data_IF_789260544022
#
_entry.id   IF_789260544022
#
_cell.length_a   1.000
_cell.length_b   1.000
_cell.length_c   1.000
_cell.angle_alpha   90.00
_cell.angle_beta   90.00
_cell.angle_gamma   90.00
#
_symmetry.space_group_name_H-M   'P 1'
#
loop_
_entity.id
_entity.type
_entity.pdbx_description
1 polymer ?
#
# COMPACT_ATOMS: atom_id res chain seq x y z
N UNK A 1 3.89 16.75 -13.00
CA UNK A 1 4.46 15.64 -13.26
C UNK A 1 5.37 15.62 -12.21
N UNK A 2 5.59 14.11 -11.89
CA UNK A 2 6.12 14.25 -9.70
C UNK A 2 6.90 12.64 -9.93
N UNK A 3 8.11 12.57 -9.32
CA UNK A 3 8.88 11.27 -9.54
C UNK A 3 9.23 11.14 -8.56
N UNK A 4 8.51 9.92 -7.88
CA UNK A 4 8.86 9.48 -6.43
C UNK A 4 9.67 8.11 -6.52
N UNK A 5 10.94 8.08 -5.70
CA UNK A 5 11.50 7.25 -5.45
C UNK A 5 11.28 6.25 -4.22
N UNK A 6 10.59 5.27 -4.75
CA UNK A 6 10.05 3.86 -3.98
C UNK A 6 11.16 2.40 -3.22
N UNK A 7 11.57 3.00 -2.35
CA UNK A 7 12.59 1.20 -1.62
C UNK A 7 11.35 0.79 -1.76
N UNK A 8 11.27 -0.47 -2.07
CA UNK A 8 10.04 -1.57 -1.70
C UNK A 8 11.09 -2.90 -1.15
N UNK A 9 9.99 -3.77 -0.45
CA UNK A 9 10.88 -4.89 -0.25
C UNK A 9 9.27 -6.01 -0.41
N UNK A 10 9.73 -6.92 -1.54
CA UNK A 10 9.38 -8.26 -2.02
C UNK A 10 9.41 -9.44 -1.44
N UNK A 11 8.97 -10.18 -0.16
CA UNK A 11 9.27 -11.62 0.03
C UNK A 11 10.97 -11.25 1.13
N UNK A 12 11.45 -10.34 1.72
CA UNK A 12 12.31 -9.95 2.43
C UNK A 12 13.87 -9.44 1.57
N UNK A 13 13.32 -9.69 0.41
CA UNK A 13 14.33 -8.94 -0.78
C UNK A 13 14.19 -7.33 -1.40
N UNK A 14 14.88 -6.84 -1.30
CA UNK A 14 14.93 -5.12 -1.57
C UNK A 14 14.45 -5.04 -3.14
N UNK A 15 13.12 -4.62 -3.23
CA UNK A 15 13.03 -3.86 -4.65
C UNK A 15 13.00 -2.58 -5.26
N UNK A 16 14.03 -2.13 -5.39
CA UNK A 16 13.91 -0.47 -6.05
C UNK A 16 12.82 0.31 -7.23
N UNK A 17 12.37 1.14 -7.16
CA UNK A 17 10.92 1.52 -7.83
C UNK A 17 11.04 2.79 -8.10
N UNK A 18 10.55 3.30 -8.92
CA UNK A 18 10.12 4.72 -9.37
C UNK A 18 8.75 4.90 -9.41
N UNK A 19 7.86 5.79 -9.07
CA UNK A 19 6.33 6.02 -8.98
C UNK A 19 6.32 7.46 -10.00
N UNK A 20 5.41 7.23 -11.20
CA UNK A 20 5.35 8.45 -11.77
C UNK A 20 3.46 8.89 -11.77
N UNK A 21 4.02 9.96 -10.98
CA UNK A 21 2.45 10.50 -10.61
C UNK A 21 2.16 12.24 -11.20
N UNK A 22 0.81 12.38 -10.97
CA UNK A 22 0.26 13.69 -11.65
C UNK A 22 0.73 14.36 -12.60
N UNK A 23 0.92 13.59 -13.50
CA UNK A 23 1.42 14.25 -15.51
C UNK A 23 0.05 14.84 -16.14
N UNK A 24 0.56 16.19 -15.59
CA UNK A 24 -0.53 16.54 -16.48
C UNK A 24 0.28 18.02 -17.16
N UNK A 25 -0.77 18.39 -18.03
CA UNK A 25 -0.29 19.26 -19.05
C UNK A 25 -1.57 19.98 -19.09
N UNK A 26 -1.33 21.99 -19.03
CA UNK A 26 -2.33 22.46 -19.29
C UNK A 26 -2.74 22.79 -20.74
N UNK A 27 -4.72 23.00 -20.60
CA UNK A 27 -5.13 22.66 -21.59
C UNK A 27 -4.71 23.67 -23.34
N UNK A 28 -3.92 24.54 -22.85
CA UNK A 28 -3.93 25.40 -23.73
C UNK A 28 -2.09 24.55 -24.48
N UNK A 29 -1.68 24.02 -23.93
CA UNK A 29 -0.72 23.43 -24.54
C UNK A 29 -0.35 21.71 -24.66
N UNK A 30 -1.62 21.44 -24.98
CA UNK A 30 -1.98 19.94 -24.73
C UNK A 30 -1.58 20.12 -26.88
N UNK A 31 -0.95 18.66 -26.96
CA UNK A 31 -1.08 18.30 -28.34
C UNK A 31 0.26 18.85 -28.98
N UNK A 32 0.98 19.09 -27.97
CA UNK A 32 2.12 19.90 -28.41
C UNK A 32 3.65 18.75 -28.59
N UNK A 33 3.08 17.78 -28.23
CA UNK A 33 4.44 16.94 -27.41
C UNK A 33 5.18 17.29 -26.28
N UNK A 34 4.42 18.21 -25.14
CA UNK A 34 5.51 18.33 -24.20
C UNK A 34 5.24 17.56 -22.70
N UNK A 35 3.90 16.41 -22.92
CA UNK A 35 3.97 15.54 -22.22
C UNK A 35 4.96 14.30 -22.61
N UNK A 36 4.92 13.71 -23.56
CA UNK A 36 5.78 12.88 -24.53
C UNK A 36 7.38 13.58 -23.81
N UNK A 37 7.68 14.39 -24.18
CA UNK A 37 9.02 14.93 -23.89
C UNK A 37 9.60 14.67 -22.76
N UNK A 38 8.54 15.11 -21.49
CA UNK A 38 8.53 15.10 -20.23
C UNK A 38 8.80 13.80 -19.91
N UNK A 39 8.03 12.74 -19.96
CA UNK A 39 7.53 11.76 -19.98
C UNK A 39 9.28 10.97 -20.34
N UNK A 40 9.09 10.90 -21.39
CA UNK A 40 11.06 10.22 -22.19
C UNK A 40 12.15 10.89 -20.88
N UNK A 41 12.16 12.15 -20.91
CA UNK A 41 13.13 12.54 -19.98
C UNK A 41 12.95 11.93 -18.47
N UNK A 42 11.94 11.88 -18.32
CA UNK A 42 12.01 10.67 -17.23
C UNK A 42 12.62 9.71 -17.21
N UNK A 43 12.19 9.53 -18.34
CA UNK A 43 12.39 7.22 -18.32
C UNK A 43 13.55 7.33 -18.36
N UNK A 44 13.86 8.01 -19.62
CA UNK A 44 16.17 8.09 -19.54
C UNK A 44 16.30 8.06 -18.80
N UNK A 45 16.46 8.98 -17.65
CA UNK A 45 17.06 9.23 -16.75
C UNK A 45 16.39 8.23 -15.47
N UNK A 46 15.52 7.79 -14.60
CA UNK A 46 15.08 6.87 -13.81
C UNK A 46 15.22 5.50 -14.35
N UNK A 47 14.71 4.91 -15.35
CA UNK A 47 14.95 3.71 -15.83
C UNK A 47 16.14 2.74 -16.00
N UNK A 48 16.81 3.35 -16.28
CA UNK A 48 18.41 2.62 -15.46
C UNK A 48 18.96 2.21 -14.29
N UNK A 49 18.18 2.98 -13.07
CA UNK A 49 18.36 3.13 -11.94
C UNK A 49 17.52 2.57 -10.90
N UNK A 50 16.32 1.71 -11.62
CA UNK A 50 15.57 0.80 -10.86
C UNK A 50 14.78 -0.15 -11.57
N UNK A 51 14.63 -0.74 -10.37
CA UNK A 51 14.53 -2.51 -11.09
C UNK A 51 12.45 -2.15 -11.54
N UNK A 52 12.07 -0.96 -11.06
CA UNK A 52 10.79 -0.98 -11.65
C UNK A 52 9.99 0.27 -11.94
N UNK A 53 9.37 0.66 -13.19
CA UNK A 53 8.62 2.12 -12.78
C UNK A 53 7.53 1.74 -13.44
N UNK A 54 6.61 2.37 -12.25
CA UNK A 54 5.14 2.08 -12.46
C UNK A 54 4.71 3.29 -12.16
N UNK A 55 2.69 3.42 -12.81
CA UNK A 55 2.01 4.42 -12.37
C UNK A 55 0.62 3.78 -12.24
N UNK A 56 -0.06 5.09 -11.46
CA UNK A 56 -1.53 4.79 -11.40
C UNK A 56 -2.03 5.76 -12.54
N UNK A 57 -2.96 5.42 -13.62
CA UNK A 57 -3.13 6.03 -14.59
C UNK A 57 -4.78 6.33 -14.16
N UNK A 58 -5.68 7.30 -14.26
CA UNK A 58 -7.15 7.44 -14.43
C UNK A 58 -7.62 7.17 -15.67
N UNK A 59 -9.03 6.44 -15.96
CA UNK A 59 -9.43 5.54 -17.05
C UNK A 59 -9.76 6.41 -18.11
N UNK A 60 -9.39 7.84 -18.59
CA UNK A 60 -9.31 8.81 -19.46
C UNK A 60 -8.45 8.78 -20.23
N UNK A 61 -7.36 8.15 -20.02
CA UNK A 61 -5.77 8.24 -20.52
C UNK A 61 -5.48 6.84 -20.60
N UNK A 62 -6.02 5.84 -20.81
CA UNK A 62 -5.29 4.54 -20.61
C UNK A 62 -4.62 3.84 -22.01
N UNK A 63 -4.49 4.71 -23.14
CA UNK A 63 -4.10 4.55 -24.40
C UNK A 63 -2.44 5.59 -24.63
N UNK A 64 -2.21 6.50 -23.29
CA UNK A 64 -1.27 7.06 -23.77
C UNK A 64 -0.21 6.39 -23.36
N UNK A 65 -0.01 5.67 -21.82
CA UNK A 65 0.85 5.17 -21.38
C UNK A 65 1.51 4.28 -22.20
N UNK A 66 0.81 2.92 -22.85
CA UNK A 66 1.70 2.10 -23.94
C UNK A 66 2.16 2.22 -24.71
N UNK A 67 2.07 3.68 -25.70
CA UNK A 67 3.32 4.63 -26.42
C UNK A 67 4.54 4.36 -25.83
N UNK A 68 4.71 4.12 -24.71
CA UNK A 68 6.09 4.65 -24.03
C UNK A 68 6.75 3.12 -23.42
N UNK A 69 5.63 2.40 -23.87
CA UNK A 69 6.36 0.70 -23.56
C UNK A 69 6.19 0.64 -22.22
N UNK A 70 5.04 1.01 -21.43
CA UNK A 70 3.97 0.36 -20.07
C UNK A 70 2.92 -0.48 -20.75
N UNK A 71 2.94 -1.76 -19.46
CA UNK A 71 1.89 -2.10 -19.97
C UNK A 71 0.67 -2.07 -18.65
N UNK A 72 -0.58 -2.37 -18.81
CA UNK A 72 -1.36 -2.53 -17.70
C UNK A 72 -1.23 -3.54 -16.87
N UNK A 73 -1.30 -3.36 -15.59
CA UNK A 73 -0.83 -4.52 -14.39
C UNK A 73 -2.51 -4.10 -13.89
N UNK A 74 -1.91 -5.62 -13.22
CA UNK A 74 -3.52 -5.52 -11.31
C UNK A 74 -2.91 -6.10 -10.49
N UNK A 75 -3.39 -5.86 -9.52
CA UNK A 75 -3.36 -6.09 -8.41
C UNK A 75 -4.28 -6.95 -7.38
N UNK A 76 -4.08 -8.14 -6.34
CA UNK A 76 -5.08 -8.92 -5.65
C UNK A 76 -5.71 -8.39 -4.35
N UNK A 77 -6.73 -7.59 -4.17
CA UNK A 77 -7.14 -8.24 -2.99
C UNK A 77 -7.19 -9.49 -2.29
N UNK A 78 -6.59 -9.45 -1.23
CA UNK A 78 -6.56 -10.47 -0.28
C UNK A 78 -7.86 -10.61 0.94
N UNK A 79 -8.58 -11.44 1.03
CA UNK A 79 -9.23 -10.99 2.60
C UNK A 79 -9.46 -12.83 3.04
N UNK A 80 -10.00 -12.57 4.49
CA UNK A 80 -10.84 -13.83 5.03
C UNK A 80 -11.71 -13.98 5.76
N UNK A 81 -12.45 -15.02 5.68
CA UNK A 81 -13.42 -15.63 6.96
C UNK A 81 -12.67 -15.77 8.41
N UNK A 82 -12.83 -14.76 9.30
CA UNK A 82 -12.52 -14.81 10.58
C UNK A 82 -13.71 -14.86 11.92
N UNK A 83 -13.01 -15.89 12.81
CA UNK A 83 -14.30 -16.35 13.92
C UNK A 83 -13.65 -16.10 14.90
N UNK A 84 -13.29 -14.94 16.01
CA UNK A 84 -12.99 -14.16 16.89
C UNK A 84 -13.92 -14.91 18.40
N UNK A 85 -13.31 -15.38 19.68
CA UNK A 85 -14.14 -15.29 20.99
C UNK A 85 -13.24 -14.53 21.88
N UNK A 86 -12.47 -13.55 21.59
CA UNK A 86 -12.05 -12.55 22.29
C UNK A 86 -12.88 -11.42 22.60
N UNK A 87 -12.56 -11.09 23.78
CA UNK A 87 -13.06 -9.51 23.15
C UNK A 87 -12.34 -8.20 22.98
N UNK A 88 -13.12 -7.31 22.48
CA UNK A 88 -12.11 -6.26 21.64
C UNK A 88 -11.26 -5.37 23.13
N UNK A 89 -9.72 -6.02 21.96
CA UNK A 89 -8.56 -4.95 23.03
C UNK A 89 -7.91 -3.79 22.49
N UNK A 90 -8.01 -3.59 20.86
CA UNK A 90 -7.37 -2.76 20.33
C UNK A 90 -8.11 -1.34 20.52
N UNK A 91 -6.91 -0.84 20.93
CA UNK A 91 -6.99 0.69 21.61
C UNK A 91 -6.79 1.93 21.15
N UNK A 92 -8.05 2.95 20.45
CA UNK A 92 -7.50 4.33 19.76
C UNK A 92 -5.97 4.77 20.24
N UNK A 93 -5.07 5.22 19.35
CA UNK A 93 -4.20 6.07 19.60
C UNK A 93 -4.42 7.59 18.94
N UNK A 94 -4.26 8.35 20.14
CA UNK A 94 -4.47 9.88 19.75
C UNK A 94 -3.34 10.31 19.24
N UNK A 95 -3.40 10.29 17.64
CA UNK A 95 -2.09 11.00 16.61
C UNK A 95 -1.98 12.36 16.96
N UNK A 96 -2.36 12.88 17.83
CA UNK A 96 -2.45 14.83 17.63
C UNK A 96 -0.66 14.51 18.67
N UNK A 97 -0.76 14.00 20.06
CA UNK A 97 -0.05 13.71 20.85
C UNK A 97 1.29 13.30 20.26
N UNK A 98 2.49 14.04 20.65
CA UNK A 98 3.58 14.02 19.66
C UNK A 98 4.82 12.95 20.54
N UNK A 99 4.10 12.18 21.91
CA UNK A 99 4.46 10.90 22.32
C UNK A 99 4.05 9.67 21.46
N UNK A 100 2.56 9.92 20.93
CA UNK A 100 2.29 8.51 20.22
C UNK A 100 2.90 8.72 18.77
N UNK A 101 2.99 9.48 18.30
CA UNK A 101 3.78 9.87 16.86
C UNK A 101 5.20 9.77 16.81
N UNK A 102 5.85 9.50 17.98
CA UNK A 102 7.49 9.19 17.87
C UNK A 102 7.11 7.67 18.02
N UNK A 103 6.27 6.83 19.17
CA UNK A 103 6.16 4.95 19.01
C UNK A 103 6.12 4.89 17.47
N UNK A 104 4.73 5.53 17.18
CA UNK A 104 4.20 4.65 15.72
C UNK A 104 5.51 4.49 14.61
N UNK A 105 6.06 6.07 14.74
CA UNK A 105 6.59 5.87 14.09
C UNK A 105 8.31 5.47 13.39
N UNK A 106 8.60 4.76 15.62
CA UNK A 106 9.48 4.15 15.47
C UNK A 106 9.17 2.56 15.01
N UNK A 107 8.25 1.73 15.56
CA UNK A 107 7.01 0.76 15.05
C UNK A 107 7.18 0.57 13.64
N UNK A 108 6.83 1.34 12.86
CA UNK A 108 7.01 1.46 11.47
C UNK A 108 8.57 1.47 11.17
N UNK A 109 9.20 2.46 11.74
CA UNK A 109 11.17 1.86 11.16
C UNK A 109 11.63 0.71 11.28
N UNK A 110 10.60 0.49 12.05
CA UNK A 110 11.66 -1.19 13.07
C UNK A 110 10.44 -2.44 12.69
N UNK A 111 9.65 -1.92 12.14
CA UNK A 111 8.57 -3.61 11.34
C UNK A 111 9.18 -4.46 11.48
N UNK A 112 8.75 -5.66 11.90
CA UNK A 112 9.18 -7.04 11.23
C UNK A 112 8.38 -6.97 10.53
N UNK A 113 7.74 -7.03 9.28
CA UNK A 113 6.44 -6.99 8.09
C UNK A 113 5.66 -8.35 8.26
N UNK A 114 4.43 -7.98 8.09
CA UNK A 114 3.28 -8.79 7.96
C UNK A 114 3.03 -8.69 6.47
N UNK A 115 3.61 -8.33 5.67
CA UNK A 115 3.34 -7.87 3.89
C UNK A 115 4.44 -8.70 3.52
N UNK A 116 4.17 -9.29 2.48
CA UNK A 116 5.01 -9.84 1.29
C UNK A 116 5.47 -8.73 0.25
N UNK A 117 4.40 -7.78 0.05
CA UNK A 117 5.24 -6.35 -0.25
C UNK A 117 4.95 -5.42 0.14
N UNK A 118 6.09 -4.53 0.74
CA UNK A 118 6.11 -3.89 1.55
C UNK A 118 6.79 -2.29 1.31
N UNK A 119 6.60 -1.16 1.59
CA UNK A 119 7.09 0.25 1.63
C UNK A 119 8.13 0.54 2.72
N UNK A 120 9.09 0.66 2.54
CA UNK A 120 10.36 1.43 3.50
C UNK A 120 10.14 2.96 3.13
N UNK A 121 9.09 3.55 3.74
CA UNK A 121 9.03 5.08 3.65
C UNK A 121 8.24 5.21 4.75
N UNK A 122 8.67 5.64 5.85
CA UNK A 122 7.86 5.73 7.19
C UNK A 122 7.46 7.46 7.28
N UNK A 123 7.92 8.20 6.33
CA UNK A 123 7.56 9.14 6.06
C UNK A 123 5.91 9.80 5.30
N UNK A 124 5.97 8.71 4.83
CA UNK A 124 4.58 8.81 3.55
C UNK A 124 3.63 7.79 4.57
N UNK A 125 3.95 7.09 5.11
CA UNK A 125 3.35 6.07 6.52
C UNK A 125 2.74 7.44 7.06
N UNK A 126 3.68 8.28 7.86
CA UNK A 126 3.42 9.00 8.93
C UNK A 126 2.82 9.95 8.11
N UNK A 127 2.82 10.81 7.23
CA UNK A 127 1.75 11.34 6.22
C UNK A 127 0.46 11.29 6.58
N UNK A 128 0.36 9.62 6.46
CA UNK A 128 -1.31 9.24 6.16
C UNK A 128 -1.69 9.49 7.67
N UNK A 129 -1.10 8.68 8.75
CA UNK A 129 -1.28 8.17 10.40
C UNK A 129 -1.52 9.93 11.03
N UNK A 130 -0.70 11.06 10.33
CA UNK A 130 -1.17 12.15 10.90
C UNK A 130 -2.53 12.74 9.80
N UNK A 131 -2.28 12.52 9.15
CA UNK A 131 -3.42 13.15 8.16
C UNK A 131 -4.71 12.48 7.67
N UNK A 132 -5.59 12.12 6.77
CA UNK A 132 -6.51 11.42 6.49
C UNK A 132 -7.07 10.04 7.36
N UNK A 133 -5.72 9.45 7.69
CA UNK A 133 -6.16 8.36 8.33
C UNK A 133 -5.90 7.88 9.80
N UNK A 134 -5.58 9.28 10.40
CA UNK A 134 -5.25 9.41 12.03
C UNK A 134 -6.33 9.00 12.80
N UNK A 135 -7.67 8.78 12.72
CA UNK A 135 -8.36 8.17 13.39
C UNK A 135 -8.29 6.75 13.00
N UNK A 136 -7.70 5.72 12.23
CA UNK A 136 -7.12 4.46 11.74
C UNK A 136 -6.47 4.15 12.69
N UNK A 137 -5.78 4.91 13.81
CA UNK A 137 -4.88 4.05 14.47
C UNK A 137 -5.12 3.48 15.44
N UNK A 138 -4.62 2.08 15.82
CA UNK A 138 -4.82 1.58 16.86
C UNK A 138 -3.76 0.61 17.46
N UNK A 139 -3.51 0.30 18.86
CA UNK A 139 -3.12 -0.24 19.62
C UNK A 139 -3.29 -1.43 20.17
N UNK A 140 -2.35 -2.59 20.26
CA UNK A 140 -2.93 -3.96 20.68
C UNK A 140 -2.27 -4.14 21.84
N UNK A 141 -2.37 -4.00 22.53
CA UNK A 141 -1.42 -4.08 24.11
C UNK A 141 -1.24 -5.39 24.32
N UNK A 142 -1.86 -6.53 23.69
CA UNK A 142 -0.99 -7.94 24.12
C UNK A 142 0.08 -8.38 23.18
N UNK A 143 0.03 -7.80 21.67
CA UNK A 143 1.17 -7.72 20.58
C UNK A 143 2.25 -6.58 20.67
N UNK A 144 1.63 -5.42 21.67
CA UNK A 144 2.35 -4.20 21.20
C UNK A 144 2.61 -3.68 20.00
N UNK A 145 1.42 -4.41 19.38
CA UNK A 145 1.35 -3.64 17.66
C UNK A 145 0.67 -2.59 17.93
N UNK A 146 1.15 -1.45 16.78
CA UNK A 146 0.67 -0.81 16.18
C UNK A 146 -0.46 -1.35 14.60
N UNK A 147 -1.67 -1.03 14.36
CA UNK A 147 -2.67 -1.22 13.67
C UNK A 147 -3.26 -0.30 13.09
N UNK A 148 -3.32 0.11 11.79
CA UNK A 148 -3.96 0.80 10.87
C UNK A 148 -4.85 0.32 10.54
N UNK A 149 -6.28 0.66 10.95
CA UNK A 149 -7.52 -0.18 10.97
C UNK A 149 -9.03 0.65 10.90
N UNK A 150 -9.92 -0.03 10.21
CA UNK A 150 -11.23 0.55 9.92
C UNK A 150 -12.55 -0.68 9.98
N UNK A 151 -13.42 -0.79 10.91
CA UNK A 151 -14.44 -1.69 11.01
C UNK A 151 -15.80 -1.04 10.93
N UNK A 152 -16.39 -2.10 10.06
CA UNK A 152 -17.72 -1.88 8.81
C UNK A 152 -18.82 -2.75 9.05
N UNK A 153 -19.36 -2.44 9.74
CA UNK A 153 -20.11 -3.79 10.70
C UNK A 153 -19.62 -4.89 11.11
N UNK A 154 -19.51 -5.81 9.93
CA UNK A 154 -18.68 -7.09 10.86
C UNK A 154 -17.31 -7.51 9.86
N UNK A 155 -16.75 -6.39 8.78
CA UNK A 155 -15.77 -6.31 8.08
C UNK A 155 -14.90 -5.70 8.88
N UNK A 156 -13.48 -5.98 9.03
CA UNK A 156 -12.25 -5.16 9.25
C UNK A 156 -11.45 -4.81 8.09
N UNK A 157 -11.45 -3.83 7.78
CA UNK A 157 -10.59 -3.50 6.80
C UNK A 157 -8.67 -3.20 7.51
N UNK A 158 -7.68 -4.07 7.23
CA UNK A 158 -6.94 -3.85 7.30
C UNK A 158 -5.77 -3.30 6.78
N UNK A 159 -5.34 -2.07 7.28
CA UNK A 159 -4.57 -1.20 6.14
C UNK A 159 -2.99 -1.13 6.35
N UNK A 160 -2.92 -1.39 7.03
CA UNK A 160 -1.30 -2.15 8.19
C UNK A 160 -0.88 -2.86 9.52
N UNK A 161 0.26 -3.33 9.57
CA UNK A 161 0.64 -3.66 10.79
C UNK A 161 1.91 -3.39 11.13
N UNK A 162 2.28 -2.29 12.32
CA UNK A 162 3.65 -2.25 12.64
C UNK A 162 3.96 -2.88 13.84
N UNK A 163 4.99 -3.71 13.96
CA UNK A 163 5.49 -4.40 15.11
C UNK A 163 6.92 -4.53 15.17
N UNK A 164 7.55 -4.07 16.16
CA UNK A 164 9.39 -4.49 16.31
C UNK A 164 9.41 -6.08 16.44
N UNK A 165 8.06 -6.84 17.01
CA UNK A 165 8.11 -8.78 17.40
C UNK A 165 7.08 -9.16 15.80
N UNK A 166 7.92 -10.43 15.78
CA UNK A 166 6.71 -11.07 15.08
C UNK A 166 5.66 -11.06 15.31
N UNK A 167 4.40 -10.56 14.56
CA UNK A 167 2.99 -11.02 15.17
C UNK A 167 2.00 -12.07 14.31
N UNK A 168 1.23 -12.35 14.88
CA UNK A 168 0.42 -13.64 13.81
C UNK A 168 -0.54 -12.18 13.90
N UNK A 169 -1.04 -12.71 12.43
CA UNK A 169 -2.47 -11.88 11.77
C UNK A 169 -3.25 -12.43 12.42
N UNK A 170 -3.73 -13.16 12.96
CA UNK A 170 -5.04 -14.12 13.83
C UNK A 170 -5.05 -13.29 14.88
N UNK A 171 -4.33 -13.30 15.78
CA UNK A 171 -3.67 -12.51 16.73
C UNK A 171 -4.21 -11.26 16.95
N UNK A 172 -3.71 -10.70 16.22
CA UNK A 172 -4.05 -8.82 15.40
C UNK A 172 -5.88 -8.50 15.22
N UNK A 173 -6.00 -9.83 13.94
CA UNK A 173 -7.88 -9.44 13.88
C UNK A 173 -8.44 -9.85 15.33
N UNK A 174 -7.82 -10.96 15.75
CA UNK A 174 -8.76 -11.31 17.20
C UNK A 174 -8.76 -9.89 18.23
N UNK A 175 -8.24 -8.67 18.27
CA UNK A 175 -7.87 -7.90 19.30
C UNK A 175 -9.02 -6.76 18.45
N UNK A 176 -9.93 -7.01 17.34
CA UNK A 176 -11.12 -6.18 16.96
C UNK A 176 -12.71 -6.58 17.74
N UNK A 177 -12.27 -7.75 18.20
CA UNK A 177 -13.21 -8.57 18.85
C UNK A 177 -14.22 -9.47 17.82
N UNK A 178 -15.10 -10.15 18.73
CA UNK A 178 -16.12 -11.00 18.05
C UNK A 178 -17.19 -10.75 16.58
N UNK A 179 -17.28 -9.47 16.76
CA UNK A 179 -18.51 -8.97 15.97
C UNK A 179 -17.36 -8.99 14.49
N UNK A 180 -16.11 -9.10 14.40
CA UNK A 180 -15.72 -9.13 13.21
C UNK A 180 -15.55 -10.73 12.61
N UNK A 181 -16.15 -11.16 11.33
CA UNK A 181 -16.68 -12.31 10.45
C UNK A 181 -15.76 -12.20 9.30
N UNK A 182 -15.21 -11.13 8.95
CA UNK A 182 -14.44 -11.18 7.64
C UNK A 182 -13.24 -10.05 7.96
N UNK A 183 -12.02 -9.59 7.19
CA UNK A 183 -11.12 -9.25 6.72
C UNK A 183 -10.82 -8.65 5.62
N UNK A 184 -10.66 -8.15 5.25
CA UNK A 184 -10.07 -7.51 4.06
C UNK A 184 -8.26 -6.53 4.36
N UNK A 185 -7.18 -6.90 3.55
CA UNK A 185 -6.45 -6.76 4.05
C UNK A 185 -5.75 -5.57 2.82
N UNK A 186 -5.16 -4.65 3.66
CA UNK A 186 -4.82 -3.50 2.40
C UNK A 186 -3.10 -3.46 1.86
N UNK A 187 -3.12 -4.60 2.02
CA UNK A 187 -1.23 -4.87 1.70
C UNK A 187 -1.50 -6.98 1.37
N UNK A 188 -0.68 -7.18 0.69
CA UNK A 188 -0.16 -8.38 0.70
C UNK A 188 0.26 -9.41 1.59
N UNK A 189 -0.88 -10.22 2.37
CA UNK A 189 -0.44 -10.85 3.88
C UNK A 189 0.47 -11.93 3.57
N UNK A 190 1.84 -11.67 4.81
CA UNK A 190 2.28 -13.11 4.84
C UNK A 190 1.58 -14.11 5.67
N UNK A 191 0.43 -14.74 4.87
CA UNK A 191 -0.15 -15.50 5.27
C UNK A 191 -0.58 -17.10 4.54
N UNK A 192 -0.62 -17.91 4.62
CA UNK A 192 -0.19 -19.44 3.85
C UNK A 192 -1.60 -19.90 3.72
N UNK A 193 -2.61 -19.69 4.49
CA UNK A 193 -4.06 -20.18 4.36
C UNK A 193 -5.07 -19.61 4.67
N UNK A 194 -6.14 -19.90 3.57
CA UNK A 194 -7.30 -19.52 4.26
C UNK A 194 -7.72 -17.91 3.81
N UNK A 195 -7.28 -17.31 3.15
CA UNK A 195 -7.34 -16.67 1.94
C UNK A 195 -8.07 -16.43 0.82
N UNK A 196 -9.12 -15.83 0.81
CA UNK A 196 -9.67 -15.42 -0.49
C UNK A 196 -8.63 -14.84 -1.22
N UNK A 197 -8.58 -14.58 -2.70
CA UNK A 197 -7.99 -13.42 -3.41
C UNK A 197 -9.02 -13.47 -4.82
N UNK A 198 -9.11 -12.14 -5.04
CA UNK A 198 -10.23 -11.40 -6.05
C UNK A 198 -9.21 -10.21 -6.82
N UNK A 199 -9.27 -10.25 -7.87
CA UNK A 199 -8.86 -9.11 -8.83
C UNK A 199 -9.52 -7.87 -8.07
N UNK A 200 -8.50 -6.77 -8.15
CA UNK A 200 -8.80 -5.42 -7.15
C UNK A 200 -8.71 -4.53 -8.61
N UNK A 201 -10.22 -4.17 -8.87
CA UNK A 201 -10.73 -3.07 -9.73
C UNK A 201 -10.87 -2.14 -9.18
N UNK A 202 -10.22 -0.99 -8.88
CA UNK A 202 -10.44 0.13 -8.30
C UNK A 202 -11.25 1.11 -9.62
N UNK A 203 -12.22 2.23 -9.41
CA UNK A 203 -12.56 3.32 -10.51
C UNK A 203 -11.70 3.84 -10.84
N UNK A 204 -11.31 4.45 -11.89
CA UNK A 204 -10.74 5.85 -12.27
C UNK A 204 -8.70 5.34 -12.39
N UNK A 205 -8.84 3.87 -11.56
CA UNK A 205 -7.16 4.00 -11.20
C UNK A 205 -6.59 2.30 -11.55
N UNK A 206 -6.18 2.38 -13.07
CA UNK A 206 -5.54 1.63 -13.57
C UNK A 206 -3.84 1.28 -13.23
N UNK A 207 -3.03 0.17 -12.98
CA UNK A 207 -2.02 0.46 -12.71
C UNK A 207 -1.18 -0.12 -13.76
N UNK A 208 -0.25 0.80 -14.21
CA UNK A 208 0.76 0.79 -15.13
C UNK A 208 2.10 0.61 -14.70
N UNK A 209 3.03 -0.89 -15.58
CA UNK A 209 4.31 -0.95 -15.05
C UNK A 209 4.94 -1.19 -16.42
N UNK A 210 6.46 -1.25 -16.16
CA UNK A 210 7.27 -0.73 -17.16
C UNK A 210 8.21 -1.77 -17.72
N UNK A 211 8.78 -1.98 -17.08
CA UNK A 211 10.02 -2.89 -17.26
C UNK A 211 9.23 -4.72 -17.12
N UNK A 212 8.20 -4.28 -16.33
CA UNK A 212 7.13 -5.84 -15.55
C UNK A 212 7.95 -6.79 -15.41
N UNK A 213 9.22 -6.80 -14.73
CA UNK A 213 10.14 -6.89 -13.60
C UNK A 213 9.31 -7.99 -12.61
N UNK A 214 8.10 -8.11 -12.29
CA UNK A 214 6.80 -8.30 -11.31
C UNK A 214 5.59 -8.24 -12.21
N UNK A 215 5.20 -9.43 -11.92
CA UNK A 215 3.74 -9.37 -12.23
C UNK A 215 3.14 -9.74 -10.86
N UNK A 216 1.93 -8.70 -10.24
CA UNK A 216 1.72 -8.50 -9.21
C UNK A 216 0.17 -9.20 -9.63
N UNK A 217 -0.22 -9.33 -10.55
CA UNK A 217 -1.54 -10.33 -10.43
C UNK A 217 -1.37 -12.07 -10.45
N UNK A 218 -0.81 -12.41 -10.85
CA UNK A 218 0.30 -13.78 -10.86
C UNK A 218 0.45 -14.20 -9.33
N UNK A 219 1.62 -13.09 -8.88
CA UNK A 219 2.18 -13.37 -7.62
C UNK A 219 1.29 -13.12 -6.43
N UNK A 220 0.08 -12.48 -6.93
CA UNK A 220 -1.38 -12.11 -5.99
C UNK A 220 -0.72 -10.91 -5.27
N UNK A 221 -0.41 -9.95 -5.30
CA UNK A 221 0.05 -8.89 -4.93
C UNK A 221 -0.78 -7.84 -4.68
N UNK A 222 -0.83 -6.86 -3.69
CA UNK A 222 -1.47 -5.28 -3.67
C UNK A 222 -0.48 -4.74 -3.09
N UNK A 223 -0.13 -3.23 -3.80
CA UNK A 223 0.81 -2.05 -3.02
C UNK A 223 -0.22 -1.91 -2.47
N UNK A 224 1.00 -1.56 -0.73
CA UNK A 224 0.31 -1.71 0.85
C UNK A 224 -0.79 0.29 0.15
N UNK A 225 -1.81 -0.24 0.43
CA UNK A 225 -2.80 1.20 1.02
C UNK A 225 -2.24 2.44 1.89
N UNK A 226 -1.16 2.51 2.26
CA UNK A 226 -0.20 3.30 3.01
C UNK A 226 0.73 3.82 1.82
N UNK A 227 1.10 2.92 0.57
CA UNK A 227 2.77 3.71 -0.30
C UNK A 227 1.37 4.01 -1.54
N UNK A 228 0.37 4.24 -1.21
CA UNK A 228 0.04 5.00 -2.09
C UNK A 228 0.10 6.77 -2.19
N UNK A 229 0.68 7.34 -2.67
CA UNK A 229 0.71 8.95 -3.35
C UNK A 229 0.08 9.89 -3.54
#
# INVERSE_FOLDING_TARGET
MSVNFMPMTLEGTGLTMVQIGTVMTDPSFRGQGLSRFLLETVLDEWSPKVDEVYLFANDEVLDFYPRFGFRRSGEVQCAASVSTSFPARAEKVDMEQAEHREKVERAIRRTRGVSRFSMNNAGLAMFWLTGPMKDRVRHDPETGAYLVASVEGDLLLLDDVFSEEAVDLDSVIAAFGPEVRRVAFGFSPCRDAGLERTDCEEEDTTLFVLKNTLDFREKGLKFPVLSRA
#
